data_IF_375562888328
#
_entry.id   IF_375562888328
#
_cell.length_a   1.000
_cell.length_b   1.000
_cell.length_c   1.000
_cell.angle_alpha   90.00
_cell.angle_beta   90.00
_cell.angle_gamma   90.00
#
_symmetry.space_group_name_H-M   'P 1'
#
loop_
_entity.id
_entity.type
_entity.pdbx_description
1 polymer ?
#
# COMPACT_ATOMS: atom_id res chain seq x y z
N UNK A 1 -2.24 0.22 -23.70
CA UNK A 1 -2.87 0.81 -22.47
C UNK A 1 -1.77 1.05 -21.04
N UNK A 2 -1.83 1.94 -20.79
CA UNK A 2 -0.44 1.81 -19.92
C UNK A 2 -0.81 1.08 -18.83
N UNK A 3 -0.26 0.25 -18.25
CA UNK A 3 -0.43 -0.62 -16.93
C UNK A 3 0.42 -0.06 -16.23
N UNK A 4 -0.48 0.85 -15.64
CA UNK A 4 -0.66 1.63 -14.17
C UNK A 4 -0.96 1.07 -13.29
N UNK A 5 0.46 0.78 -12.24
CA UNK A 5 -0.18 0.53 -10.67
C UNK A 5 -0.73 1.04 -9.88
N UNK A 6 -1.92 0.97 -9.72
CA UNK A 6 -2.64 1.68 -8.71
C UNK A 6 -2.52 1.24 -7.07
N UNK A 7 -2.10 1.98 -6.48
CA UNK A 7 -2.13 1.93 -4.86
C UNK A 7 -2.97 2.64 -4.51
N UNK A 8 -3.92 2.12 -4.11
CA UNK A 8 -4.64 2.79 -2.75
C UNK A 8 -4.35 2.24 -1.40
N UNK A 9 -3.98 3.52 -0.39
CA UNK A 9 -3.88 2.79 0.44
C UNK A 9 -5.17 3.79 1.52
N UNK A 10 -5.76 2.70 1.94
CA UNK A 10 -6.95 3.13 2.97
C UNK A 10 -6.84 2.95 4.62
N UNK A 11 -6.78 3.78 4.90
CA UNK A 11 -6.66 3.71 6.45
C UNK A 11 -8.47 4.42 6.93
N UNK A 12 -8.77 3.82 7.60
CA UNK A 12 -9.95 3.96 8.30
C UNK A 12 -9.66 4.85 9.99
N UNK A 13 -10.88 5.51 10.21
CA UNK A 13 -10.58 6.11 11.61
C UNK A 13 -10.05 5.43 12.32
N UNK A 14 -10.94 3.80 12.79
CA UNK A 14 -11.04 2.99 13.74
C UNK A 14 -9.56 2.40 14.17
N UNK A 15 -8.32 2.32 12.91
CA UNK A 15 -7.07 2.05 12.71
C UNK A 15 -6.06 3.56 13.40
N UNK A 16 -6.55 4.53 12.62
CA UNK A 16 -6.36 5.74 13.24
C UNK A 16 -6.13 6.05 14.79
N UNK A 17 -7.33 6.00 15.27
CA UNK A 17 -7.90 5.64 16.71
C UNK A 17 -7.20 4.95 17.57
N UNK A 18 -6.83 3.83 17.16
CA UNK A 18 -6.50 2.66 17.56
C UNK A 18 -4.24 2.75 18.10
N UNK A 19 -3.91 3.40 17.05
CA UNK A 19 -2.76 4.31 16.70
C UNK A 19 -2.21 4.82 17.82
N UNK A 20 -3.14 5.77 17.64
CA UNK A 20 -3.01 7.39 18.65
C UNK A 20 -3.27 6.81 20.28
N UNK A 21 -4.03 6.06 20.45
CA UNK A 21 -4.50 5.65 21.88
C UNK A 21 -3.03 4.41 22.28
N UNK A 22 -2.68 3.45 21.68
CA UNK A 22 -1.13 2.99 22.10
C UNK A 22 0.11 3.52 21.95
N UNK A 23 -0.09 4.53 21.07
CA UNK A 23 1.12 5.35 21.28
C UNK A 23 1.44 6.99 22.01
N UNK A 24 0.25 7.78 22.50
CA UNK A 24 -0.09 8.84 22.55
C UNK A 24 -1.02 8.70 23.63
N UNK A 25 -1.65 7.84 24.48
CA UNK A 25 -2.07 7.51 25.46
C UNK A 25 -3.85 8.56 25.30
N UNK A 26 -4.18 8.68 24.17
CA UNK A 26 -5.14 8.52 23.98
C UNK A 26 -5.75 9.11 23.02
N UNK A 27 -7.46 8.74 22.57
CA UNK A 27 -8.05 9.03 21.16
C UNK A 27 -7.71 10.62 21.11
N UNK A 28 -7.94 10.94 19.21
CA UNK A 28 -8.13 11.95 18.42
C UNK A 28 -9.09 12.78 18.87
N UNK A 29 -9.31 14.28 18.70
CA UNK A 29 -10.71 14.71 18.85
C UNK A 29 -11.19 14.86 17.20
N UNK A 30 -12.19 14.84 17.53
CA UNK A 30 -13.20 15.35 15.63
C UNK A 30 -12.28 16.13 15.06
N UNK A 31 -11.73 17.52 16.03
CA UNK A 31 -11.01 18.22 15.07
C UNK A 31 -9.84 18.37 14.72
N UNK A 32 -8.97 16.85 15.38
CA UNK A 32 -7.94 16.78 15.13
C UNK A 32 -7.75 15.72 14.28
N UNK A 33 -9.15 14.83 14.01
CA UNK A 33 -9.40 13.77 13.07
C UNK A 33 -9.29 14.26 11.78
N UNK A 34 -10.02 15.68 11.67
CA UNK A 34 -10.85 16.16 10.81
C UNK A 34 -9.10 16.72 10.15
N UNK A 35 -8.53 17.27 10.87
CA UNK A 35 -7.25 18.01 10.81
C UNK A 35 -6.38 17.38 9.35
N UNK A 36 -6.42 15.75 10.49
CA UNK A 36 -5.80 14.58 9.48
C UNK A 36 -6.17 14.92 7.76
N UNK A 37 -7.63 14.41 8.01
CA UNK A 37 -8.14 13.86 6.95
C UNK A 37 -7.19 15.50 5.53
N UNK A 38 -7.69 16.24 5.65
CA UNK A 38 -7.63 17.37 5.09
C UNK A 38 -6.30 17.72 4.68
N UNK A 39 -5.22 17.32 5.84
CA UNK A 39 -3.47 17.21 5.56
C UNK A 39 -3.15 15.99 4.36
N UNK A 40 -3.89 15.06 4.54
CA UNK A 40 -3.53 13.62 3.58
C UNK A 40 -3.76 14.44 2.13
N UNK A 41 -4.68 14.88 1.65
CA UNK A 41 -4.31 15.44 0.55
C UNK A 41 -3.62 16.75 -0.04
N UNK A 42 -2.85 17.17 0.83
CA UNK A 42 -2.44 18.54 0.45
C UNK A 42 -1.05 18.06 0.78
N UNK A 43 -0.40 17.18 1.37
CA UNK A 43 0.78 16.95 1.52
C UNK A 43 1.61 16.52 0.90
N UNK A 44 2.82 16.94 0.23
CA UNK A 44 3.99 16.71 -0.60
C UNK A 44 5.17 15.98 -0.27
N UNK A 45 4.88 15.58 1.39
CA UNK A 45 6.24 14.70 1.97
C UNK A 45 5.57 12.98 1.38
N UNK A 46 3.82 13.42 1.39
CA UNK A 46 3.69 11.83 1.04
C UNK A 46 3.93 11.31 -0.74
N UNK A 47 4.63 11.96 -0.73
CA UNK A 47 5.59 11.73 -2.35
C UNK A 47 6.87 10.98 -1.72
N UNK A 48 7.63 11.16 -0.58
CA UNK A 48 8.55 10.78 -0.33
C UNK A 48 8.28 9.18 0.84
N UNK A 49 7.27 8.94 1.37
CA UNK A 49 6.69 7.99 1.68
C UNK A 49 6.09 6.53 0.85
N UNK A 50 5.37 7.54 -0.62
CA UNK A 50 5.13 6.53 -1.43
C UNK A 50 6.20 5.93 -1.95
N UNK A 51 7.57 6.86 -2.49
CA UNK A 51 8.89 6.63 -2.57
C UNK A 51 9.72 5.40 -2.06
N UNK A 52 9.48 5.23 -0.57
CA UNK A 52 9.97 4.48 0.59
C UNK A 52 9.20 3.12 0.55
N UNK A 53 7.72 3.20 0.34
CA UNK A 53 6.93 2.04 0.00
C UNK A 53 7.33 1.47 -0.89
N UNK A 54 7.49 1.84 -2.08
CA UNK A 54 7.84 1.45 -3.71
C UNK A 54 9.11 0.63 -3.27
N UNK A 55 9.99 1.13 -3.10
CA UNK A 55 11.52 0.16 -2.61
C UNK A 55 11.45 -0.92 -1.65
N UNK A 56 10.26 -0.63 -0.75
CA UNK A 56 10.28 -1.87 -0.06
C UNK A 56 9.67 -3.22 -1.03
N UNK A 57 8.45 -2.29 -1.50
CA UNK A 57 7.60 -3.51 -2.41
C UNK A 57 8.69 -4.12 -3.35
N UNK A 58 9.95 -3.74 -3.78
CA UNK A 58 10.93 -4.07 -5.21
C UNK A 58 11.90 -5.13 -4.08
N UNK A 59 12.21 -4.74 -3.07
CA UNK A 59 12.95 -5.41 -2.25
C UNK A 59 12.75 -6.51 -2.18
N UNK A 60 11.04 -6.85 -1.64
CA UNK A 60 10.62 -7.44 -0.90
C UNK A 60 10.28 -8.77 -2.35
N UNK A 61 9.85 -7.97 -3.32
CA UNK A 61 9.56 -8.82 -4.61
C UNK A 61 11.17 -9.48 -5.25
N UNK A 62 12.00 -8.97 -5.21
CA UNK A 62 13.53 -9.27 -5.34
C UNK A 62 13.59 -10.34 -4.53
N UNK A 63 13.61 -10.41 -3.50
CA UNK A 63 13.68 -11.32 -2.35
C UNK A 63 13.33 -12.58 -2.21
N UNK A 64 14.09 -13.71 -2.20
CA UNK A 64 13.65 -15.24 -1.92
C UNK A 64 13.22 -15.23 -0.35
N UNK A 65 12.93 -14.31 0.46
CA UNK A 65 12.34 -14.01 2.07
C UNK A 65 10.75 -14.38 2.05
N UNK A 66 10.32 -13.67 1.08
CA UNK A 66 8.88 -14.11 1.27
C UNK A 66 8.54 -15.69 -0.04
N UNK A 67 7.38 -16.08 0.31
CA UNK A 67 6.84 -16.85 -0.59
C UNK A 67 6.10 -16.35 -1.26
N UNK A 68 6.68 -16.29 -2.80
CA UNK A 68 5.79 -15.91 -3.71
C UNK A 68 5.39 -16.81 -4.60
N UNK A 69 5.12 -18.03 -4.39
CA UNK A 69 4.89 -19.29 -4.95
C UNK A 69 3.26 -19.53 -5.81
N UNK A 70 2.40 -18.65 -5.32
CA UNK A 70 1.02 -18.53 -5.23
C UNK A 70 1.24 -17.59 -6.49
N UNK A 71 1.97 -16.13 -6.91
CA UNK A 71 1.78 -15.30 -7.71
C UNK A 71 2.66 -15.81 -8.66
N UNK A 72 4.08 -16.33 -8.30
CA UNK A 72 4.48 -16.91 -9.50
C UNK A 72 3.28 -18.02 -10.20
N UNK A 73 3.14 -19.41 -9.70
CA UNK A 73 1.92 -20.12 -10.57
C UNK A 73 0.88 -19.28 -11.15
N UNK A 74 0.43 -18.12 -10.84
CA UNK A 74 -0.42 -17.45 -11.25
C UNK A 74 0.24 -16.76 -12.93
N UNK A 75 1.53 -16.24 -12.37
CA UNK A 75 1.73 -15.46 -13.66
C UNK A 75 2.31 -16.80 -14.64
N UNK A 76 2.90 -17.81 -14.42
CA UNK A 76 3.02 -18.68 -15.43
C UNK A 76 1.91 -19.29 -16.30
N UNK A 77 0.57 -19.38 -15.60
CA UNK A 77 -0.58 -19.85 -16.02
C UNK A 77 -1.59 -18.76 -16.95
N UNK A 78 -0.79 -17.47 -16.57
CA UNK A 78 -1.54 -16.18 -17.82
C UNK A 78 -0.45 -15.98 -18.33
N UNK A 79 0.64 -16.55 -18.39
CA UNK A 79 1.74 -16.61 -19.65
C UNK A 79 1.81 -17.61 -20.69
N UNK A 80 1.30 -18.92 -20.40
CA UNK A 80 0.58 -20.11 -21.15
C UNK A 80 -0.27 -19.85 -21.76
N UNK A 81 -1.44 -19.18 -20.70
CA UNK A 81 -2.81 -19.03 -21.85
C UNK A 81 -3.06 -18.12 -22.37
N UNK A 82 -1.82 -16.92 -22.39
CA UNK A 82 -1.20 -15.80 -23.96
C UNK A 82 -0.98 -16.72 -24.83
N UNK A 83 -0.06 -17.59 -24.72
CA UNK A 83 1.08 -18.43 -25.55
C UNK A 83 -0.39 -19.64 -26.47
N UNK A 84 -0.83 -19.49 -26.31
CA UNK A 84 -1.87 -20.66 -27.20
C UNK A 84 -2.61 -19.97 -28.50
N UNK A 85 -1.70 -20.18 -29.40
CA UNK A 85 -3.14 -20.09 -31.19
C UNK A 85 -4.11 -21.10 -31.22
N UNK A 86 -5.63 -19.98 -31.22
CA UNK A 86 -6.27 -20.89 -32.34
C UNK A 86 -5.85 -21.92 -33.56
#
# INVERSE_FOLDING_TARGET
MDDNIIINLQINEEEIQSHTEANYGRELTPLELYRIREYWYECEDADWEKLQFMDACIRDAMSNKSDWSAVDKEFEENQRSQKLPT
#
